data_IF_982780758547
#
_entry.id   IF_982780758547
#
_cell.length_a   1.000
_cell.length_b   1.000
_cell.length_c   1.000
_cell.angle_alpha   90.00
_cell.angle_beta   90.00
_cell.angle_gamma   90.00
#
_symmetry.space_group_name_H-M   'P 1'
#
loop_
_entity.id
_entity.type
_entity.pdbx_description
1 polymer ?
#
# COMPACT_ATOMS: atom_id res chain seq x y z
N UNK A 1 -14.05 -16.77 -9.77
CA UNK A 1 -13.26 -14.98 -9.67
C UNK A 1 -12.12 -15.48 -9.08
N UNK A 2 -11.10 -15.30 -10.70
CA UNK A 2 -9.38 -15.36 -10.68
C UNK A 2 -8.79 -14.54 -9.62
N UNK A 3 -9.35 -14.59 -8.84
CA UNK A 3 -8.87 -13.69 -7.72
C UNK A 3 -7.61 -14.70 -6.79
N UNK A 4 -6.40 -13.75 -6.22
CA UNK A 4 -5.03 -14.36 -5.53
C UNK A 4 -4.02 -15.01 -6.76
N UNK A 5 -4.22 -14.48 -7.60
CA UNK A 5 -3.55 -15.10 -8.59
C UNK A 5 -1.67 -14.59 -8.54
N UNK A 6 -1.80 -13.43 -8.00
CA UNK A 6 -0.54 -12.32 -7.48
C UNK A 6 -0.21 -12.34 -6.32
N UNK A 7 -1.48 -12.00 -4.92
CA UNK A 7 -1.18 -11.75 -4.25
C UNK A 7 -2.81 -12.43 -3.41
N UNK A 8 -2.54 -12.69 -2.29
CA UNK A 8 -3.45 -13.34 -1.04
C UNK A 8 -3.98 -12.50 -0.06
N UNK A 9 -3.46 -11.17 -0.28
CA UNK A 9 -3.57 -9.96 0.98
C UNK A 9 -6.18 -9.69 0.21
N UNK A 10 -5.78 -9.67 -0.80
CA UNK A 10 -7.55 -9.29 -1.32
C UNK A 10 -8.45 -10.53 -0.49
N UNK A 11 -7.54 -11.77 -0.27
CA UNK A 11 -8.39 -13.08 0.34
C UNK A 11 -8.71 -13.01 1.72
N UNK A 12 -7.45 -12.94 2.20
CA UNK A 12 -7.49 -12.83 3.36
C UNK A 12 -7.56 -11.47 4.14
N UNK A 13 -7.85 -10.73 3.41
CA UNK A 13 -8.58 -9.19 4.36
C UNK A 13 -9.88 -9.48 4.55
N UNK A 14 -10.54 -10.63 3.06
CA UNK A 14 -11.83 -10.57 3.14
C UNK A 14 -12.51 -11.65 4.24
N UNK A 15 -11.55 -12.32 4.71
CA UNK A 15 -11.70 -13.56 5.31
C UNK A 15 -11.30 -13.37 6.67
N UNK A 16 -10.05 -12.62 7.55
CA UNK A 16 -9.39 -12.23 8.33
C UNK A 16 -9.31 -11.13 8.67
N UNK A 17 -9.68 -10.09 7.95
CA UNK A 17 -9.57 -8.64 8.16
C UNK A 17 -7.93 -8.31 8.81
N UNK A 18 -7.75 -7.21 9.18
CA UNK A 18 -6.30 -6.58 10.00
C UNK A 18 -5.33 -6.09 8.86
N UNK A 19 -4.18 -5.94 9.59
CA UNK A 19 -2.81 -6.07 8.26
C UNK A 19 -2.35 -7.24 8.42
N UNK A 20 -2.47 -7.37 6.90
CA UNK A 20 -1.51 -8.43 6.61
C UNK A 20 0.06 -8.26 5.36
N UNK A 21 0.56 -9.50 5.86
CA UNK A 21 1.87 -9.51 5.15
C UNK A 21 1.35 -11.13 4.11
N UNK A 22 1.27 -11.05 2.82
CA UNK A 22 1.84 -12.10 2.26
C UNK A 22 3.05 -12.59 2.05
N UNK A 23 3.71 -13.81 1.61
CA UNK A 23 4.56 -14.51 1.62
C UNK A 23 5.01 -14.17 0.04
N UNK A 24 4.44 -13.69 -1.03
CA UNK A 24 4.77 -14.03 -2.21
C UNK A 24 4.16 -15.42 -2.82
N UNK A 25 4.24 -15.56 -4.39
CA UNK A 25 3.82 -16.70 -4.98
C UNK A 25 4.97 -17.52 -4.68
N UNK A 26 4.62 -18.73 -4.21
CA UNK A 26 5.36 -20.00 -4.65
C UNK A 26 5.43 -20.73 -5.70
N UNK A 27 5.89 -22.40 -5.59
CA UNK A 27 5.93 -23.22 -6.59
C UNK A 27 4.78 -23.73 -6.73
N UNK A 28 3.66 -23.60 -6.17
CA UNK A 28 2.48 -24.24 -6.25
C UNK A 28 1.15 -23.09 -7.08
N UNK A 29 0.35 -23.02 -7.50
CA UNK A 29 -0.28 -22.59 -8.31
C UNK A 29 -1.33 -21.72 -7.47
N UNK A 30 -1.37 -22.22 -6.24
CA UNK A 30 -2.09 -21.59 -5.67
C UNK A 30 -1.91 -19.97 -4.86
N UNK A 31 -2.95 -19.54 -4.33
CA UNK A 31 -2.83 -18.10 -3.92
C UNK A 31 -1.31 -18.14 -2.71
N UNK A 32 -0.76 -16.81 -2.76
CA UNK A 32 0.23 -16.87 -1.56
C UNK A 32 0.01 -17.11 -0.31
N UNK A 33 0.45 -17.58 0.29
CA UNK A 33 0.11 -17.49 2.10
C UNK A 33 0.72 -16.66 2.37
N UNK A 34 -0.65 -16.24 3.86
CA UNK A 34 -0.57 -15.31 4.40
C UNK A 34 0.57 -15.45 5.89
N UNK A 35 1.78 -14.73 5.82
CA UNK A 35 2.53 -15.40 7.07
C UNK A 35 2.57 -14.35 8.41
N UNK A 36 1.66 -13.55 8.37
CA UNK A 36 1.76 -12.26 9.50
C UNK A 36 0.36 -11.86 8.83
N UNK A 37 -0.32 -11.86 10.18
CA UNK A 37 -1.08 -11.06 10.49
C UNK A 37 -1.81 -10.63 11.97
N UNK A 38 -1.92 -8.62 11.89
CA UNK A 38 -2.17 -8.65 13.07
C UNK A 38 -3.12 -7.62 12.97
N UNK A 39 -4.14 -7.34 14.08
CA UNK A 39 -5.30 -6.45 13.88
C UNK A 39 -4.45 -5.28 13.99
N UNK A 40 -5.30 -4.17 13.52
CA UNK A 40 -5.45 -2.67 12.74
C UNK A 40 -5.88 -2.09 14.33
N UNK A 41 -5.31 -1.11 14.87
CA UNK A 41 -5.52 -0.38 16.14
C UNK A 41 -6.71 0.26 15.59
N UNK A 42 -7.79 0.16 16.56
CA UNK A 42 -9.39 0.42 16.63
C UNK A 42 -9.61 2.06 16.82
N UNK A 43 -8.48 3.05 17.27
CA UNK A 43 -8.15 4.05 17.02
C UNK A 43 -7.81 4.92 15.49
N UNK A 44 -7.10 4.26 14.57
CA UNK A 44 -6.49 4.49 13.33
C UNK A 44 -7.46 4.71 12.35
N UNK A 45 -7.41 5.43 11.62
CA UNK A 45 -8.61 5.93 10.50
C UNK A 45 -7.52 5.63 9.67
N UNK A 46 -8.68 5.41 8.15
CA UNK A 46 -7.87 5.23 6.81
C UNK A 46 -8.33 5.90 5.74
N UNK A 47 -8.24 7.23 5.67
CA UNK A 47 -9.34 7.84 4.93
C UNK A 47 -8.61 7.69 2.89
N UNK A 48 -10.43 7.12 2.44
CA UNK A 48 -9.37 6.88 1.04
C UNK A 48 -9.95 8.15 0.56
N UNK A 49 -8.81 8.34 -0.75
CA UNK A 49 -9.18 9.33 -2.02
C UNK A 49 -9.44 8.69 -3.26
N UNK A 50 -11.04 8.86 -3.57
CA UNK A 50 -11.40 8.14 -4.26
C UNK A 50 -11.51 9.22 -5.68
N UNK A 51 -10.92 8.96 -6.81
CA UNK A 51 -10.72 9.44 -7.88
C UNK A 51 -11.85 9.12 -8.70
N UNK A 52 -12.96 10.35 -9.14
CA UNK A 52 -13.84 10.06 -10.07
C UNK A 52 -13.62 9.92 -11.49
N UNK A 53 -14.33 8.74 -11.86
CA UNK A 53 -13.84 8.74 -13.03
C UNK A 53 -12.55 8.29 -14.20
N UNK A 54 -11.96 7.47 -13.05
CA UNK A 54 -10.85 6.96 -13.42
C UNK A 54 -11.06 5.27 -13.13
N UNK A 55 -10.52 4.48 -14.22
CA UNK A 55 -10.05 2.94 -13.49
C UNK A 55 -8.94 2.84 -13.42
N UNK A 56 -8.87 2.21 -12.63
CA UNK A 56 -7.35 1.21 -12.63
C UNK A 56 -7.12 0.36 -13.37
N UNK A 57 -5.80 0.18 -13.30
CA UNK A 57 -5.15 -1.06 -14.39
C UNK A 57 -5.39 -2.30 -13.71
N UNK A 58 -6.71 -3.02 -14.52
CA UNK A 58 -6.96 -4.25 -14.38
C UNK A 58 -6.81 -5.77 -15.51
N UNK A 59 -6.94 -7.01 -15.13
CA UNK A 59 -7.15 -7.81 -16.31
C UNK A 59 -5.96 -7.90 -16.85
N UNK A 60 -6.18 -7.97 -18.23
CA UNK A 60 -5.21 -8.44 -19.29
C UNK A 60 -4.66 -7.38 -19.55
N UNK A 61 -5.01 -6.43 -19.07
CA UNK A 61 -3.90 -4.96 -18.71
C UNK A 61 -2.95 -4.96 -17.88
N UNK A 62 -2.78 -5.17 -16.93
CA UNK A 62 -2.36 -5.55 -15.78
C UNK A 62 -1.49 -6.47 -15.88
N UNK A 63 -1.50 -7.67 -16.46
CA UNK A 63 -0.50 -8.45 -16.88
C UNK A 63 -0.03 -8.21 -18.25
N UNK A 64 -0.26 -7.36 -18.90
CA UNK A 64 0.55 -6.80 -19.61
C UNK A 64 1.73 -5.71 -19.53
N UNK A 65 1.11 -5.26 -18.75
CA UNK A 65 2.11 -4.18 -17.73
C UNK A 65 2.91 -4.90 -16.71
N UNK A 66 3.03 -5.77 -16.24
CA UNK A 66 3.79 -6.86 -15.30
C UNK A 66 4.62 -7.33 -16.23
N UNK A 67 4.57 -7.61 -17.43
CA UNK A 67 5.49 -8.51 -18.44
C UNK A 67 6.40 -7.25 -18.94
N UNK A 68 6.26 -6.44 -19.27
CA UNK A 68 7.08 -5.25 -19.36
C UNK A 68 7.98 -4.32 -18.37
N UNK A 69 7.70 -4.80 -17.10
CA UNK A 69 8.08 -4.48 -16.20
C UNK A 69 9.85 -5.41 -15.85
N UNK A 70 11.01 -4.44 -15.38
CA UNK A 70 12.07 -5.32 -15.30
C UNK A 70 11.97 -5.90 -14.00
N UNK A 71 12.85 -6.60 -13.55
CA UNK A 71 12.58 -7.75 -12.25
C UNK A 71 12.92 -6.43 -11.60
N UNK A 72 12.17 -6.65 -10.05
CA UNK A 72 12.80 -5.81 -8.64
C UNK A 72 13.85 -6.04 -8.31
N UNK A 73 14.39 -4.61 -7.88
CA UNK A 73 16.00 -4.88 -8.02
C UNK A 73 16.00 -5.71 -6.26
N UNK A 74 17.03 -6.75 -6.31
CA UNK A 74 17.13 -7.70 -5.14
C UNK A 74 17.60 -7.03 -4.14
N UNK A 75 18.21 -5.92 -4.14
CA UNK A 75 18.70 -4.97 -2.73
C UNK A 75 17.53 -4.41 -2.46
N UNK A 76 16.39 -3.35 -3.15
CA UNK A 76 14.98 -3.23 -2.40
C UNK A 76 14.12 -3.84 -2.31
N UNK A 77 14.35 -5.12 -2.68
CA UNK A 77 13.26 -6.44 -2.03
C UNK A 77 14.02 -6.74 -0.67
N UNK A 78 14.95 -7.21 -0.44
CA UNK A 78 15.43 -7.41 0.58
C UNK A 78 15.36 -6.10 1.75
N UNK A 79 15.66 -4.59 1.27
CA UNK A 79 15.52 -3.81 2.50
C UNK A 79 13.96 -3.48 2.57
N UNK A 80 12.91 -3.95 1.40
CA UNK A 80 11.82 -3.56 2.16
C UNK A 80 11.24 -4.88 3.13
N UNK A 81 11.89 -6.00 2.62
CA UNK A 81 11.22 -7.36 3.30
C UNK A 81 12.07 -7.31 5.00
N UNK A 82 12.98 -6.68 5.18
CA UNK A 82 13.83 -5.91 6.57
C UNK A 82 12.88 -4.69 7.32
N UNK A 83 12.70 -3.72 6.19
CA UNK A 83 11.76 -2.98 6.74
C UNK A 83 10.67 -3.46 7.15
N UNK A 84 9.94 -4.51 6.42
CA UNK A 84 8.27 -4.82 6.83
C UNK A 84 8.75 -5.55 8.09
N UNK A 85 9.64 -6.44 8.39
CA UNK A 85 9.68 -7.40 9.74
C UNK A 85 10.37 -7.14 10.69
N UNK A 86 11.23 -5.65 10.79
CA UNK A 86 11.90 -4.94 11.61
C UNK A 86 11.71 -3.73 12.19
N UNK A 87 10.82 -3.12 11.30
CA UNK A 87 9.75 -2.02 11.60
C UNK A 87 8.24 -1.71 11.50
N UNK A 88 7.92 -2.04 10.06
CA UNK A 88 6.25 -2.05 10.02
C UNK A 88 5.28 -2.74 11.17
N UNK A 89 6.09 -4.40 11.20
CA UNK A 89 4.96 -5.38 11.90
C UNK A 89 5.28 -5.27 13.77
N UNK A 90 6.62 -4.83 13.96
CA UNK A 90 7.04 -4.23 15.57
C UNK A 90 6.00 -3.28 15.56
N UNK A 91 5.79 -2.23 15.16
CA UNK A 91 5.15 -0.39 15.39
C UNK A 91 3.93 -0.65 15.20
N UNK A 92 3.44 -1.30 14.56
CA UNK A 92 1.82 -1.77 14.47
C UNK A 92 1.42 -2.48 15.61
N UNK A 93 2.55 -3.64 16.12
CA UNK A 93 1.99 -4.21 17.61
C UNK A 93 2.00 -3.25 18.75
N UNK A 94 3.06 -2.32 18.74
CA UNK A 94 3.33 -1.63 19.92
C UNK A 94 2.52 -0.50 19.67
N UNK A 95 1.71 0.04 18.74
CA UNK A 95 1.03 0.80 18.14
C UNK A 95 1.30 1.94 17.89
N UNK A 96 2.74 2.52 17.71
CA UNK A 96 3.68 3.20 17.88
C UNK A 96 3.53 3.58 15.59
N UNK A 97 2.43 4.80 15.88
CA UNK A 97 2.12 5.30 14.84
C UNK A 97 2.78 6.23 14.35
N UNK A 98 3.99 6.53 14.45
CA UNK A 98 4.78 7.71 13.67
C UNK A 98 5.68 6.82 13.44
N UNK A 99 6.67 5.36 13.71
CA UNK A 99 6.79 4.32 13.00
C UNK A 99 6.57 3.70 11.85
N UNK A 100 5.27 2.72 11.98
CA UNK A 100 4.49 2.72 11.33
C UNK A 100 4.16 3.22 10.09
N UNK A 101 3.45 4.49 10.36
CA UNK A 101 3.55 5.26 8.80
C UNK A 101 4.52 5.86 8.43
N UNK A 102 5.76 6.00 8.87
CA UNK A 102 7.06 6.36 8.21
C UNK A 102 7.17 5.23 7.44
N UNK A 103 7.02 3.61 8.18
CA UNK A 103 7.59 2.60 6.93
C UNK A 103 6.82 2.26 5.95
N UNK A 104 5.90 2.80 6.03
CA UNK A 104 4.66 2.41 5.23
C UNK A 104 4.70 3.60 4.00
N UNK A 105 5.28 4.92 4.39
CA UNK A 105 5.47 5.98 2.92
C UNK A 105 6.75 5.25 2.60
N UNK A 106 7.77 4.86 2.87
CA UNK A 106 9.17 4.35 2.56
C UNK A 106 8.51 3.47 1.70
N UNK A 107 7.93 2.08 1.88
CA UNK A 107 7.10 1.25 1.15
C UNK A 107 6.44 1.44 -0.06
N UNK A 108 5.18 2.40 0.10
CA UNK A 108 4.64 3.01 -0.89
C UNK A 108 5.77 3.95 -2.17
N UNK A 109 6.42 4.54 -1.68
CA UNK A 109 7.28 5.43 -2.75
C UNK A 109 8.29 4.10 -3.43
N UNK A 110 8.91 3.21 -2.57
CA UNK A 110 9.54 2.64 -3.51
C UNK A 110 9.20 1.88 -4.37
N UNK A 111 8.09 0.89 -4.08
CA UNK A 111 7.56 0.17 -4.90
C UNK A 111 6.53 1.27 -5.87
N UNK A 112 6.27 2.80 -6.00
CA UNK A 112 5.88 2.82 -7.25
C UNK A 112 6.36 3.66 -7.50
N UNK A 113 8.42 3.66 -7.78
CA UNK A 113 9.14 4.15 -8.78
C UNK A 113 9.72 2.88 -9.10
N UNK A 114 9.57 1.91 -8.87
CA UNK A 114 9.36 0.71 -9.72
C UNK A 114 8.22 0.51 -10.73
N UNK A 115 7.60 1.22 -10.22
CA UNK A 115 6.11 0.98 -11.06
C UNK A 115 5.92 2.00 -11.66
N UNK A 116 6.67 3.24 -11.73
CA UNK A 116 6.24 4.64 -12.30
C UNK A 116 6.46 4.31 -13.85
N UNK A 117 7.18 4.01 -14.87
CA UNK A 117 7.62 3.84 -15.96
C UNK A 117 5.44 2.99 -16.32
N UNK A 118 5.26 2.51 -15.81
CA UNK A 118 4.08 1.87 -16.32
C UNK A 118 2.61 2.54 -15.77
N UNK A 119 2.49 3.18 -14.77
CA UNK A 119 1.66 3.86 -14.37
C UNK A 119 1.36 4.98 -14.69
N UNK A 120 2.27 6.07 -14.84
CA UNK A 120 2.59 7.19 -15.21
C UNK A 120 3.12 8.01 -14.35
N UNK A 121 3.54 7.74 -12.90
CA UNK A 121 4.03 8.22 -12.25
C UNK A 121 4.39 6.99 -10.69
N UNK A 122 4.74 7.70 -9.90
CA UNK A 122 4.82 7.02 -7.96
C UNK A 122 3.80 6.67 -7.81
N UNK A 123 2.60 7.50 -8.39
CA UNK A 123 1.07 6.97 -7.65
C UNK A 123 0.52 7.25 -9.25
N UNK A 124 -0.62 6.35 -9.67
CA UNK A 124 -1.30 6.20 -10.76
C UNK A 124 -2.11 7.48 -11.40
N UNK A 125 -2.78 8.06 -9.88
CA UNK A 125 -3.70 9.30 -9.91
C UNK A 125 -3.07 10.41 -9.88
N UNK A 126 -2.45 11.31 -11.05
CA UNK A 126 -2.47 12.84 -10.67
C UNK A 126 -3.24 13.62 -9.37
N UNK A 127 -4.12 13.49 -9.58
CA UNK A 127 -5.11 14.10 -7.90
C UNK A 127 -4.03 13.28 -6.61
N UNK A 128 -4.61 12.32 -6.59
CA UNK A 128 -3.76 11.17 -5.42
C UNK A 128 -2.56 11.72 -5.47
N UNK A 129 -1.50 11.58 -6.29
CA UNK A 129 -0.27 12.28 -6.25
C UNK A 129 -0.33 13.84 -5.85
N UNK A 130 -1.01 14.71 -6.14
CA UNK A 130 -0.78 15.81 -5.58
C UNK A 130 -1.39 15.97 -4.01
N UNK A 131 -2.48 15.61 -3.79
CA UNK A 131 -2.90 15.41 -2.44
C UNK A 131 -1.61 14.96 -1.77
N UNK A 132 -0.85 13.47 -1.38
CA UNK A 132 -0.21 12.95 -1.06
C UNK A 132 0.95 14.15 -0.80
N UNK A 133 1.67 14.53 -1.76
CA UNK A 133 2.57 15.66 -1.74
C UNK A 133 2.75 16.88 -1.22
N UNK A 134 1.21 17.21 -1.28
CA UNK A 134 0.68 18.13 -0.24
C UNK A 134 0.64 18.06 1.00
N UNK A 135 0.35 16.58 1.87
CA UNK A 135 0.19 16.16 2.65
C UNK A 135 1.74 16.25 3.24
N UNK A 136 2.68 15.64 2.47
CA UNK A 136 3.87 15.50 2.69
C UNK A 136 4.82 16.35 3.47
N UNK A 137 4.50 17.42 2.31
CA UNK A 137 4.69 19.05 3.18
C UNK A 137 4.41 19.58 4.34
N UNK A 138 3.23 19.01 4.52
CA UNK A 138 2.73 19.49 6.03
C UNK A 138 3.35 18.75 6.75
N UNK A 139 4.15 17.98 6.69
CA UNK A 139 4.49 16.57 7.96
C UNK A 139 4.37 15.21 8.26
N UNK A 140 2.79 14.82 7.29
CA UNK A 140 1.61 14.06 7.47
C UNK A 140 2.76 12.73 6.45
N UNK A 141 2.68 11.64 7.25
CA UNK A 141 3.45 10.77 6.93
C UNK A 141 2.08 8.80 6.94
N UNK A 142 2.45 7.94 6.15
CA UNK A 142 1.67 6.97 5.86
C UNK A 142 0.74 7.16 5.17
N UNK A 143 0.56 7.27 3.81
CA UNK A 143 -0.22 7.55 2.46
C UNK A 143 0.79 6.38 1.19
N UNK A 144 -0.33 6.41 0.77
CA UNK A 144 0.02 5.63 -0.74
C UNK A 144 -1.26 5.45 -1.14
N UNK A 145 -1.31 4.40 -2.56
CA UNK A 145 -2.25 3.90 -3.17
C UNK A 145 -2.44 2.65 -3.23
N UNK A 146 -3.61 2.28 -3.37
CA UNK A 146 -4.26 0.79 -3.23
C UNK A 146 -3.76 0.05 -4.63
N UNK A 147 -2.95 -0.93 -4.55
CA UNK A 147 -2.17 -2.08 -5.86
C UNK A 147 -1.79 -0.99 -7.08
N UNK A 148 -2.89 -0.92 -7.97
CA UNK A 148 -2.53 0.04 -9.36
C UNK A 148 -3.53 1.22 -9.31
N UNK A 149 -3.66 1.98 -7.80
CA UNK A 149 -4.72 3.02 -8.27
C UNK A 149 -5.94 2.50 -8.47
N UNK A 150 -6.82 3.63 -9.37
CA UNK A 150 -6.76 4.94 -8.78
C UNK A 150 -7.15 5.28 -7.53
N UNK A 151 -7.03 5.01 -6.36
CA UNK A 151 -7.22 4.87 -5.26
C UNK A 151 -6.43 5.33 -4.63
N UNK A 152 -6.23 6.10 -3.49
CA UNK A 152 -5.14 6.41 -2.55
C UNK A 152 -5.61 6.27 -0.80
N UNK A 153 -4.91 6.53 -0.39
CA UNK A 153 -5.28 6.94 1.04
C UNK A 153 -4.53 7.22 1.83
N UNK A 154 -5.08 7.94 3.34
CA UNK A 154 -4.21 8.56 4.34
C UNK A 154 -4.62 7.89 5.48
N UNK A 155 -3.10 7.42 6.42
CA UNK A 155 -3.46 7.16 7.50
C UNK A 155 -3.34 7.99 8.24
N UNK A 156 -4.16 7.61 9.43
CA UNK A 156 -4.70 8.83 10.75
C UNK A 156 -4.46 8.25 12.21
N UNK A 157 -3.74 8.73 13.20
CA UNK A 157 -3.60 8.47 14.52
C UNK A 157 -5.54 8.54 15.40
N UNK A 158 -5.97 8.83 14.50
CA UNK A 158 -7.28 9.22 15.11
C UNK A 158 -7.97 10.02 14.73
N UNK A 159 -9.79 10.03 14.81
CA UNK A 159 -10.73 11.08 14.33
C UNK A 159 -10.39 12.01 14.28
N UNK A 160 -10.11 12.32 15.47
CA UNK A 160 -9.44 14.00 15.11
C UNK A 160 -8.71 14.64 13.94
N UNK A 161 -7.74 13.70 13.59
CA UNK A 161 -6.39 14.23 12.88
C UNK A 161 -7.18 13.51 11.32
N UNK A 162 -8.14 12.15 11.51
CA UNK A 162 -8.46 12.53 9.86
C UNK A 162 -9.71 13.18 9.63
N UNK A 163 -10.08 13.62 10.53
CA UNK A 163 -11.11 15.17 10.55
C UNK A 163 -10.30 16.09 10.24
N UNK A 164 -8.99 16.52 10.67
CA UNK A 164 -8.33 17.45 10.54
C UNK A 164 -7.48 17.40 8.75
N UNK A 165 -7.29 16.44 8.46
CA UNK A 165 -6.66 15.50 7.12
C UNK A 165 -7.86 16.12 5.97
N UNK A 166 -9.15 15.44 6.29
CA UNK A 166 -10.34 16.14 5.19
C UNK A 166 -10.69 17.66 4.98
N UNK A 167 -10.46 18.46 6.14
CA UNK A 167 -10.70 19.79 6.02
C UNK A 167 -9.47 19.99 5.07
N UNK A 168 -7.87 19.53 4.55
CA UNK A 168 -6.76 20.03 4.07
C UNK A 168 -7.20 19.68 2.24
N UNK A 169 -7.78 18.63 2.37
CA UNK A 169 -7.76 18.23 0.82
C UNK A 169 -9.00 18.20 0.17
#
# INVERSE_FOLDING_TARGET
LDRGNRSGIGIGSYLAGGFLVDGGKGISDKAPPIIARHDFPENWRIILLIARKQEGIFGSSEKEAFNKLDVFPLEKAQFLSQLVLMKTLPSLIEKDFHSFTSSISILQHEVGYHFSDAQGGVFSNKKVSEIISFLEKKGFKGMGQSSWGPTGFVLCDSDTQAYKVSQLI
#
